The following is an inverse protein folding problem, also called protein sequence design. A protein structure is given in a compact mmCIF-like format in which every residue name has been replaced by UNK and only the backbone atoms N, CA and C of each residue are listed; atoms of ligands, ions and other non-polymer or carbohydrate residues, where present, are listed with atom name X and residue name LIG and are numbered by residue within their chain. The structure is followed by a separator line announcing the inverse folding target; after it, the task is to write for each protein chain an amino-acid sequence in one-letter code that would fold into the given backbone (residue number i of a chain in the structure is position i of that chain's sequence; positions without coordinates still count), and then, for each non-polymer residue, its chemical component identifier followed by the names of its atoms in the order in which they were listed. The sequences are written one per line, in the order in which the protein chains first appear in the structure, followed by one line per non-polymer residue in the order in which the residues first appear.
data_IF_307683067526
#
_entry.id   IF_307683067526
#
_cell.length_a   1.000
_cell.length_b   1.000
_cell.length_c   1.000
_cell.angle_alpha   90.00
_cell.angle_beta   90.00
_cell.angle_gamma   90.00
#
_symmetry.space_group_name_H-M   'P 1'
#
loop_
_entity.id
_entity.type
_entity.pdbx_description
1 polymer ?
#
# COMPACT_ATOMS: atom_id res chain seq x y z
N UNK A 1 -10.02 21.70 -4.14
CA UNK A 1 -8.64 21.52 -4.88
C UNK A 1 -7.52 22.46 -5.06
N UNK A 2 -6.46 22.63 -4.74
CA UNK A 2 -5.56 23.84 -4.43
C UNK A 2 -5.29 24.18 -5.81
N UNK A 3 -4.85 25.62 -6.51
CA UNK A 3 -5.02 26.01 -7.91
C UNK A 3 -4.20 25.14 -8.38
N UNK A 4 -4.26 24.24 -9.90
CA UNK A 4 -2.87 23.89 -10.31
C UNK A 4 -1.66 24.85 -10.56
N UNK A 5 -0.83 25.29 -9.32
CA UNK A 5 0.62 26.37 -9.62
C UNK A 5 1.24 25.71 -10.19
N UNK A 6 1.56 25.66 -11.09
CA UNK A 6 3.42 25.70 -11.47
C UNK A 6 4.13 26.28 -10.66
N UNK A 7 4.94 26.11 -9.91
CA UNK A 7 6.54 27.13 -9.65
C UNK A 7 6.73 27.65 -10.98
N UNK A 8 7.66 28.62 -10.42
CA UNK A 8 8.63 28.88 -11.62
C UNK A 8 9.85 28.02 -12.62
N UNK A 9 9.89 26.71 -11.83
CA UNK A 9 10.27 25.98 -12.38
C UNK A 9 9.37 24.95 -13.74
N UNK A 10 7.86 25.18 -13.04
CA UNK A 10 6.99 24.20 -14.52
C UNK A 10 6.45 22.87 -13.08
N UNK A 11 7.20 22.91 -11.74
CA UNK A 11 6.76 21.98 -10.84
C UNK A 11 5.17 21.90 -10.22
N UNK A 12 4.64 20.91 -10.64
CA UNK A 12 3.25 20.58 -9.99
C UNK A 12 3.43 20.30 -8.09
N UNK A 13 4.49 20.00 -8.10
CA UNK A 13 4.75 19.45 -6.60
C UNK A 13 6.09 19.81 -6.23
N UNK A 14 5.88 21.30 -6.01
CA UNK A 14 7.42 22.13 -5.37
C UNK A 14 7.83 21.58 -3.98
N UNK A 15 7.25 21.07 -2.95
CA UNK A 15 7.37 21.08 -1.77
C UNK A 15 7.76 19.21 -1.59
N UNK A 16 9.32 19.38 -0.54
CA UNK A 16 9.64 18.06 -0.29
C UNK A 16 9.25 17.95 1.07
N UNK A 17 8.75 16.79 1.16
CA UNK A 17 7.87 15.77 2.73
C UNK A 17 9.08 14.71 3.03
N UNK A 18 9.91 14.70 4.01
CA UNK A 18 10.79 13.85 4.35
C UNK A 18 10.78 13.45 5.70
N UNK A 19 10.21 12.32 6.00
CA UNK A 19 10.40 11.32 6.99
C UNK A 19 11.41 10.21 7.36
N UNK A 20 11.42 9.70 8.57
CA UNK A 20 12.83 9.01 8.63
C UNK A 20 11.62 7.39 8.95
N UNK A 21 12.08 6.61 8.42
CA UNK A 21 11.83 5.42 9.00
C UNK A 21 12.67 3.99 9.22
N UNK A 22 11.96 2.83 9.82
CA UNK A 22 12.73 1.93 9.77
C UNK A 22 13.13 0.70 8.68
N UNK A 23 13.93 0.23 8.34
CA UNK A 23 14.11 -0.74 7.16
C UNK A 23 12.89 -1.53 7.21
N UNK A 24 11.78 -1.91 8.55
CA UNK A 24 11.00 -3.02 7.99
C UNK A 24 9.53 -2.08 7.91
N UNK A 25 9.87 -0.82 8.56
CA UNK A 25 8.51 0.26 7.95
C UNK A 25 8.56 0.32 6.21
N UNK A 26 9.56 0.72 5.99
CA UNK A 26 10.00 0.14 5.13
C UNK A 26 9.25 -0.57 3.94
N UNK A 27 9.91 -1.33 4.06
CA UNK A 27 9.42 -3.13 3.80
C UNK A 27 7.63 -3.20 3.11
N UNK A 28 7.16 -2.65 4.68
CA UNK A 28 5.86 -2.90 4.81
C UNK A 28 4.95 -1.55 4.00
N UNK A 29 5.41 -0.35 3.88
CA UNK A 29 5.57 1.07 2.59
C UNK A 29 5.34 0.54 1.32
N UNK A 30 6.96 -0.23 1.04
CA UNK A 30 6.78 -1.00 0.00
C UNK A 30 5.67 -1.58 -0.50
N UNK A 31 5.47 -2.76 -0.27
CA UNK A 31 4.37 -3.61 -0.16
C UNK A 31 3.28 -2.81 -0.67
N UNK A 32 2.43 -2.12 0.12
CA UNK A 32 1.72 -1.59 0.06
C UNK A 32 1.50 -0.86 -1.22
N UNK A 33 2.35 0.19 -1.58
CA UNK A 33 2.41 1.00 -2.66
C UNK A 33 2.64 -0.17 -4.15
N UNK A 34 2.97 -1.07 -3.96
CA UNK A 34 2.46 -2.13 -5.13
C UNK A 34 1.48 -2.79 -5.45
N UNK A 35 0.88 -3.22 -4.68
CA UNK A 35 -0.20 -3.54 -4.19
C UNK A 35 -1.58 -2.49 -4.40
N UNK A 36 -1.27 -1.77 -4.20
CA UNK A 36 -2.00 -0.55 -4.95
C UNK A 36 -1.75 -0.19 -6.00
N UNK A 37 -0.74 -0.12 -6.90
CA UNK A 37 -0.38 0.20 -8.35
C UNK A 37 -0.31 1.83 -8.49
N UNK A 38 0.11 2.26 -7.38
CA UNK A 38 0.37 3.95 -7.00
C UNK A 38 1.74 3.86 -7.24
N UNK A 39 1.84 4.99 -8.00
CA UNK A 39 3.75 5.47 -7.57
C UNK A 39 3.39 6.27 -5.84
N UNK A 40 4.50 5.92 -5.22
CA UNK A 40 5.02 5.80 -3.66
C UNK A 40 4.76 7.68 -3.51
N UNK A 41 4.96 8.55 -4.44
CA UNK A 41 4.61 9.73 -3.76
C UNK A 41 3.02 9.99 -3.79
N UNK A 42 2.21 9.09 -4.51
CA UNK A 42 0.82 9.72 -4.55
C UNK A 42 -0.06 8.57 -3.86
N UNK A 43 0.42 7.21 -3.29
CA UNK A 43 0.11 6.72 -1.89
C UNK A 43 -0.12 7.52 -0.77
N UNK A 44 1.68 7.65 -0.42
CA UNK A 44 1.64 9.04 0.51
C UNK A 44 0.78 10.12 0.51
N UNK A 45 0.67 10.53 -0.38
CA UNK A 45 -0.46 12.07 -0.34
C UNK A 45 -1.89 11.28 0.06
N UNK A 46 -2.01 10.24 -0.73
CA UNK A 46 -3.07 9.82 -0.12
C UNK A 46 -3.62 9.33 1.17
N UNK A 47 -2.69 9.02 1.54
CA UNK A 47 -2.34 8.54 3.28
C UNK A 47 -2.69 9.59 3.99
N UNK A 48 -1.53 10.72 3.96
CA UNK A 48 -1.24 11.51 4.74
C UNK A 48 -2.56 12.96 4.68
N UNK A 49 -3.63 12.84 3.14
CA UNK A 49 -4.49 13.55 3.09
C UNK A 49 -6.10 12.99 3.32
N UNK A 50 -6.34 11.53 4.31
CA UNK A 50 -6.90 10.74 4.64
C UNK A 50 -7.93 10.10 3.17
N UNK A 51 -7.48 10.48 2.11
CA UNK A 51 -8.01 10.36 0.90
C UNK A 51 -8.33 8.62 0.87
N UNK A 52 -9.09 8.44 0.65
CA UNK A 52 -9.46 6.56 0.12
C UNK A 52 -8.45 5.98 -1.02
N UNK A 53 -7.49 5.09 -1.29
CA UNK A 53 -6.90 4.66 -1.98
C UNK A 53 -7.55 4.02 -3.03
N UNK A 54 -8.14 4.23 -4.46
CA UNK A 54 -8.65 3.20 -5.02
C UNK A 54 -7.82 2.76 -6.01
N UNK A 55 -8.16 1.25 -5.87
CA UNK A 55 -6.57 0.28 -6.39
C UNK A 55 -7.66 0.08 -7.58
N UNK A 56 -7.35 0.46 -8.94
CA UNK A 56 -7.85 -0.18 -10.05
C UNK A 56 -7.61 -1.82 -10.78
N UNK A 57 -8.05 -2.65 -11.57
CA UNK A 57 -7.35 -3.30 -11.95
C UNK A 57 -6.50 -2.94 -13.15
N UNK A 58 -5.03 -3.82 -13.05
CA UNK A 58 -4.10 -3.66 -14.71
C UNK A 58 -3.05 -4.50 -14.08
N UNK A 59 -2.55 -4.70 -15.13
CA UNK A 59 -1.28 -6.17 -15.26
C UNK A 59 -0.67 -5.51 -14.65
N UNK A 60 -0.22 -4.44 -13.52
CA UNK A 60 0.89 -4.33 -12.44
C UNK A 60 0.54 -4.58 -11.44
N UNK A 61 -0.99 -4.50 -11.27
CA UNK A 61 -1.53 -4.25 -9.73
C UNK A 61 -1.97 -6.00 -9.97
N UNK A 62 -2.14 -6.71 -10.94
CA UNK A 62 -2.31 -8.45 -10.43
C UNK A 62 -0.83 -9.18 -10.88
N UNK A 63 0.21 -8.64 -11.19
CA UNK A 63 1.45 -9.04 -10.96
C UNK A 63 1.72 -8.75 -9.45
N UNK A 64 1.87 -7.72 -9.20
CA UNK A 64 1.81 -7.61 -7.76
C UNK A 64 1.29 -7.94 -6.01
N UNK A 65 0.24 -8.46 -6.83
CA UNK A 65 -1.10 -9.40 -5.68
C UNK A 65 -0.47 -10.74 -5.69
N UNK A 66 0.14 -11.41 -7.59
CA UNK A 66 0.85 -13.00 -7.11
C UNK A 66 1.84 -12.81 -6.32
N UNK A 67 2.55 -11.88 -6.70
CA UNK A 67 4.17 -12.22 -6.29
C UNK A 67 3.82 -11.97 -4.59
N UNK A 68 3.04 -10.97 -4.15
CA UNK A 68 2.68 -11.31 -2.62
C UNK A 68 2.21 -12.26 -2.62
N UNK A 69 1.06 -12.89 -2.93
CA UNK A 69 0.71 -13.98 -2.72
C UNK A 69 1.18 -15.20 -2.45
N UNK A 70 2.37 -15.45 -3.23
CA UNK A 70 3.60 -16.18 -3.79
C UNK A 70 4.04 -16.20 -2.28
N UNK A 71 4.76 -14.85 -1.52
CA UNK A 71 5.61 -14.96 -0.74
C UNK A 71 4.93 -15.34 0.70
N UNK A 72 3.42 -15.22 0.51
CA UNK A 72 2.40 -15.59 1.82
C UNK A 72 2.34 -17.37 2.25
N UNK A 73 1.97 -17.80 0.23
CA UNK A 73 2.24 -19.04 0.57
C UNK A 73 3.62 -19.90 0.59
N UNK A 74 4.47 -19.53 0.94
CA UNK A 74 5.65 -19.70 0.86
C UNK A 74 6.01 -19.85 2.67
N UNK A 75 5.62 -18.39 2.92
CA UNK A 75 5.56 -18.16 4.42
C UNK A 75 4.85 -19.14 5.44
N UNK A 76 3.69 -19.40 4.70
CA UNK A 76 2.44 -20.51 5.68
C UNK A 76 3.07 -21.63 5.21
N UNK A 77 3.98 -21.76 4.53
CA UNK A 77 4.55 -23.71 4.45
C UNK A 77 5.86 -23.90 5.46
N UNK A 78 6.62 -22.87 5.90
CA UNK A 78 7.46 -22.50 6.95
C UNK A 78 6.96 -22.30 8.18
N UNK A 79 5.66 -22.14 8.45
CA UNK A 79 4.85 -21.93 9.75
C UNK A 79 4.58 -23.11 10.17
N UNK A 80 4.91 -22.82 11.76
CA UNK A 80 4.26 -24.43 12.46
C UNK A 80 2.93 -23.63 12.93
N UNK A 81 2.49 -22.74 13.19
CA UNK A 81 1.40 -22.35 13.93
C UNK A 81 1.29 -20.86 12.91
N UNK A 82 -0.59 -20.29 12.96
CA UNK A 82 -0.25 -18.60 12.68
C UNK A 82 -0.60 -17.91 13.51
N UNK A 83 -0.11 -18.20 15.18
CA UNK A 83 0.37 -17.26 16.07
C UNK A 83 1.86 -17.01 15.71
N UNK A 84 2.13 -17.11 14.99
CA UNK A 84 4.05 -17.23 14.74
C UNK A 84 3.94 -15.94 13.40
N UNK A 85 2.78 -15.57 13.03
CA UNK A 85 3.14 -14.35 11.99
C UNK A 85 3.43 -13.40 12.61
N UNK A 86 4.48 -12.30 12.46
CA UNK A 86 4.10 -10.61 13.11
C UNK A 86 3.30 -10.49 12.43
N UNK A 87 2.99 -8.74 13.58
CA UNK A 87 1.67 -8.26 13.42
C UNK A 87 2.28 -7.35 11.94
N UNK A 88 3.15 -7.47 11.26
CA UNK A 88 3.73 -6.64 10.12
C UNK A 88 2.95 -7.62 8.97
N UNK A 89 3.43 -8.93 9.05
CA UNK A 89 2.99 -9.75 8.03
C UNK A 89 1.59 -9.70 8.05
N UNK A 90 0.70 -9.97 9.45
CA UNK A 90 -0.88 -9.74 9.32
C UNK A 90 -1.21 -8.78 8.53
N UNK A 91 -0.34 -7.31 8.49
CA UNK A 91 -0.73 -6.08 7.97
C UNK A 91 -0.97 -6.11 6.62
N UNK A 92 0.21 -6.54 6.28
CA UNK A 92 0.22 -6.98 4.58
C UNK A 92 -0.49 -7.87 4.44
N UNK A 93 -1.29 -8.80 4.90
CA UNK A 93 -2.09 -10.23 4.19
C UNK A 93 -3.58 -9.18 4.44
N UNK A 94 -3.88 -8.85 5.06
CA UNK A 94 -5.15 -8.14 5.44
C UNK A 94 -5.08 -7.18 4.37
N UNK A 95 -4.23 -6.05 3.82
CA UNK A 95 -4.36 -5.12 3.23
C UNK A 95 -4.81 -6.19 1.25
N UNK A 96 -3.19 -6.94 1.43
CA UNK A 96 -3.60 -8.18 0.30
C UNK A 96 -5.31 -8.65 0.16
N UNK A 97 -5.56 -9.39 0.98
CA UNK A 97 -6.95 -9.63 1.01
C UNK A 97 -8.05 -8.58 0.69
N UNK A 98 -7.93 -7.93 1.73
CA UNK A 98 -8.59 -6.19 0.90
C UNK A 98 -9.13 -6.43 -0.16
N UNK A 99 -7.60 -6.08 -0.86
CA UNK A 99 -7.34 -5.50 -2.42
C UNK A 99 -8.17 -6.66 -3.12
N UNK A 100 -8.17 -7.75 -2.71
CA UNK A 100 -8.22 -9.19 -3.98
C UNK A 100 -9.85 -9.03 -3.67
N UNK A 101 -10.55 -8.72 -2.92
CA UNK A 101 -11.84 -8.89 -2.18
C UNK A 101 -12.37 -7.59 -2.95
N UNK A 102 -12.21 -6.52 -2.74
CA UNK A 102 -12.64 -5.09 -3.66
C UNK A 102 -12.41 -5.35 -4.94
N UNK A 103 -11.22 -5.97 -5.63
CA UNK A 103 -11.27 -6.49 -7.41
C UNK A 103 -12.09 -7.07 -7.58
N UNK A 104 -12.49 -8.31 -7.27
CA UNK A 104 -13.34 -9.49 -7.19
C UNK A 104 -14.96 -9.07 -7.08
N UNK A 105 -15.04 -8.22 -5.91
CA UNK A 105 -16.57 -7.91 -5.92
C UNK A 105 -17.34 -6.52 -6.68
N UNK A 106 -16.18 -5.61 -6.83
CA UNK A 106 -16.48 -3.96 -7.43
C UNK A 106 -15.66 -3.88 -8.06
N UNK A 107 -15.07 -4.58 -9.42
CA UNK A 107 -14.30 -4.20 -9.55
C UNK A 107 -13.01 -3.01 -9.56
N UNK A 108 -12.99 -3.24 -8.39
CA UNK A 108 -11.99 -1.95 -7.89
C UNK A 108 -11.92 -2.06 -6.26
N UNK A 109 -10.61 -1.83 -5.54
CA UNK A 109 -10.50 -1.89 -3.86
C UNK A 109 -10.25 -0.44 -3.38
N UNK A 110 -11.50 -0.05 -2.27
CA UNK A 110 -10.38 0.75 -1.81
C UNK A 110 -9.53 0.58 -0.25
N UNK A 111 -8.57 1.13 -0.20
CA UNK A 111 -8.01 0.26 0.75
C UNK A 111 -8.13 1.87 1.96
N UNK A 112 -8.32 1.52 3.26
CA UNK A 112 -8.14 2.80 4.12
C UNK A 112 -7.20 2.55 4.88
N UNK A 113 -6.26 3.85 5.16
CA UNK A 113 -4.63 3.46 5.90
C UNK A 113 -5.38 3.59 7.97
N UNK A 114 -5.30 2.21 8.15
CA UNK A 114 -5.53 2.05 9.61
C UNK A 114 -5.03 3.35 10.35
N UNK A 115 -5.53 3.24 11.60
CA UNK A 115 -5.47 4.93 12.10
C UNK A 115 -4.10 5.11 13.54
N UNK A 116 -4.48 3.88 14.07
CA UNK A 116 -3.86 3.11 15.19
C UNK A 116 -2.32 3.49 15.53
N UNK A 117 -2.23 4.25 16.03
CA UNK A 117 -0.95 5.13 16.42
C UNK A 117 -0.12 3.56 17.09
N UNK A 118 1.17 2.94 16.71
CA UNK A 118 2.13 2.09 17.14
C UNK A 118 3.20 3.01 17.67
N UNK A 119 2.12 2.95 19.39
CA UNK A 119 3.42 3.15 20.71
C UNK A 119 3.26 2.48 20.92
#
# INVERSE_FOLDING_TARGET
MSQKNKDYQGRYRSKIIAFRVSPEENEILNAKVKMSGLTKQDYLIACSTDKKITVQPNSYVYKSLKNQLQIFIKRFKELSSLDDLTLDEAVILETLLLTINGLKENKKAEIKANKEARQ
#
